data_IF_080046820577
#
_entry.id   IF_080046820577
#
_cell.length_a   1.000
_cell.length_b   1.000
_cell.length_c   1.000
_cell.angle_alpha   90.00
_cell.angle_beta   90.00
_cell.angle_gamma   90.00
#
_symmetry.space_group_name_H-M   'P 1'
#
loop_
_entity.id
_entity.type
_entity.pdbx_description
1 polymer ?
#
# COMPACT_ATOMS: atom_id res chain seq x y z
N UNK A 1 -1.63 17.18 -23.60
CA UNK A 1 -1.24 16.77 -22.18
C UNK A 1 -0.96 17.77 -21.12
N UNK A 2 -1.34 17.70 -20.15
CA UNK A 2 -0.37 18.71 -19.08
C UNK A 2 0.65 17.88 -18.38
N UNK A 3 2.48 18.38 -18.40
CA UNK A 3 3.08 17.14 -17.94
C UNK A 3 3.14 17.64 -16.42
N UNK A 4 2.62 19.27 -15.83
CA UNK A 4 3.20 19.79 -14.72
C UNK A 4 2.16 18.73 -13.84
N UNK A 5 0.59 18.63 -13.86
CA UNK A 5 -0.21 16.98 -13.28
C UNK A 5 0.37 16.14 -13.57
N UNK A 6 0.86 15.78 -14.63
CA UNK A 6 1.94 14.57 -14.37
C UNK A 6 2.49 14.28 -13.38
N UNK A 7 3.76 15.05 -13.46
CA UNK A 7 4.89 15.70 -12.65
C UNK A 7 4.51 15.70 -11.27
N UNK A 8 3.50 16.42 -10.66
CA UNK A 8 2.69 16.22 -9.16
C UNK A 8 2.60 15.14 -9.18
N UNK A 9 1.68 14.16 -9.74
CA UNK A 9 1.29 12.88 -9.37
C UNK A 9 2.72 11.81 -9.32
N UNK A 10 3.60 11.67 -10.05
CA UNK A 10 4.62 10.58 -9.52
C UNK A 10 5.29 11.95 -8.82
N UNK A 11 5.81 12.23 -8.71
CA UNK A 11 6.72 13.06 -7.69
C UNK A 11 6.32 13.04 -6.40
N UNK A 12 4.95 13.12 -6.12
CA UNK A 12 4.33 12.72 -4.75
C UNK A 12 3.62 11.26 -4.24
N UNK A 13 3.04 10.61 -4.88
CA UNK A 13 3.52 9.26 -5.43
C UNK A 13 5.05 8.85 -4.75
N UNK A 14 5.91 8.98 -5.53
CA UNK A 14 7.16 8.78 -4.78
C UNK A 14 7.76 9.69 -3.57
N UNK A 15 7.03 10.18 -3.13
CA UNK A 15 7.84 10.70 -1.50
C UNK A 15 7.02 10.27 -0.77
N UNK A 16 5.34 10.33 -1.17
CA UNK A 16 4.38 9.20 -0.38
C UNK A 16 5.33 7.87 -0.11
N UNK A 17 6.11 7.14 -0.89
CA UNK A 17 6.31 5.70 -1.15
C UNK A 17 7.55 5.53 0.07
N UNK A 18 8.57 6.43 -0.46
CA UNK A 18 9.43 7.03 0.64
C UNK A 18 9.39 6.54 2.11
N UNK A 19 8.56 7.14 2.30
CA UNK A 19 8.04 7.72 3.97
C UNK A 19 6.97 6.16 4.08
N UNK A 20 6.08 5.73 3.50
CA UNK A 20 4.91 4.17 3.60
C UNK A 20 6.02 3.19 3.47
N UNK A 21 7.02 3.24 2.94
CA UNK A 21 7.55 1.76 2.94
C UNK A 21 8.83 1.75 3.84
N UNK A 22 9.30 2.96 4.33
CA UNK A 22 10.74 3.09 5.51
C UNK A 22 10.03 3.01 6.76
N UNK A 23 8.99 2.58 6.76
CA UNK A 23 8.33 2.04 8.49
C UNK A 23 8.52 0.28 8.48
N UNK A 24 8.68 -0.11 7.67
CA UNK A 24 8.97 -1.75 7.57
C UNK A 24 10.36 -2.01 8.02
N UNK A 25 11.47 -1.47 7.29
CA UNK A 25 12.55 -1.68 7.91
C UNK A 25 13.18 -1.12 9.04
N UNK A 26 12.62 -0.09 9.27
CA UNK A 26 13.15 0.60 11.01
C UNK A 26 12.08 0.55 11.99
N UNK A 27 10.92 -0.88 11.72
CA UNK A 27 10.13 -1.26 12.45
C UNK A 27 10.72 -1.35 14.06
N UNK A 28 11.80 -2.68 13.70
CA UNK A 28 12.03 -2.99 15.23
C UNK A 28 13.25 -2.05 16.18
N UNK A 29 13.58 -1.56 15.14
CA UNK A 29 14.47 -0.16 15.88
C UNK A 29 13.83 0.93 16.76
N UNK A 30 12.75 1.39 16.04
CA UNK A 30 11.27 2.12 16.54
C UNK A 30 10.96 1.21 17.67
N UNK A 31 10.29 -0.13 17.72
CA UNK A 31 10.37 -0.52 19.21
C UNK A 31 11.57 -0.87 19.88
N UNK A 32 12.74 -0.54 20.09
CA UNK A 32 13.78 -0.74 20.98
C UNK A 32 13.74 0.58 21.43
N UNK A 33 14.40 1.60 20.69
CA UNK A 33 14.34 2.98 20.89
C UNK A 33 12.93 3.15 21.70
N UNK A 34 11.84 3.27 21.64
CA UNK A 34 10.95 3.76 22.59
C UNK A 34 10.02 2.41 23.33
N UNK A 35 11.24 1.48 23.75
CA UNK A 35 10.55 0.77 24.60
C UNK A 35 9.07 -0.15 24.80
N UNK A 36 8.76 -0.36 23.86
CA UNK A 36 7.34 -0.57 23.45
C UNK A 36 7.49 -2.01 23.06
N UNK A 37 6.08 -2.69 23.27
CA UNK A 37 5.64 -3.99 22.74
C UNK A 37 4.91 -3.89 21.14
N UNK A 38 5.08 -5.34 20.34
CA UNK A 38 4.62 -5.29 19.62
C UNK A 38 3.16 -5.04 18.66
N UNK A 39 2.31 -4.80 19.77
CA UNK A 39 1.20 -4.46 19.52
C UNK A 39 0.90 -3.02 19.54
N UNK A 40 1.24 -2.35 20.73
CA UNK A 40 2.03 -0.82 20.65
C UNK A 40 2.45 -0.39 19.29
N UNK A 41 3.30 -0.76 18.95
CA UNK A 41 4.53 -0.58 17.81
C UNK A 41 3.39 -0.94 16.25
N UNK A 42 2.68 -2.08 16.62
CA UNK A 42 1.52 -1.97 15.14
C UNK A 42 1.04 -0.80 14.74
N UNK A 43 0.49 0.14 15.81
CA UNK A 43 -0.27 1.07 15.47
C UNK A 43 0.54 2.09 14.66
N UNK A 44 2.00 2.05 14.32
CA UNK A 44 2.38 2.61 13.30
C UNK A 44 1.65 2.49 11.96
N UNK A 45 1.07 1.32 11.98
CA UNK A 45 0.48 0.96 10.57
C UNK A 45 -1.00 1.03 10.89
N UNK A 46 -1.59 0.52 11.43
CA UNK A 46 -2.89 0.38 11.89
C UNK A 46 -4.10 1.97 12.32
N UNK A 47 -3.44 2.55 12.69
CA UNK A 47 -3.77 4.21 12.71
C UNK A 47 -3.57 5.00 11.54
N UNK A 48 -2.54 4.66 10.54
CA UNK A 48 -2.44 5.31 9.40
C UNK A 48 -3.37 4.77 8.45
N UNK A 49 -3.93 3.31 8.57
CA UNK A 49 -4.40 2.82 7.48
C UNK A 49 -5.93 3.13 8.29
N UNK A 50 -6.11 3.10 9.23
CA UNK A 50 -7.47 3.38 9.42
C UNK A 50 -7.94 4.83 9.44
N UNK A 51 -7.13 5.92 9.54
CA UNK A 51 -7.31 7.64 9.50
C UNK A 51 -7.01 7.35 7.72
N UNK A 52 -6.88 6.29 6.71
CA UNK A 52 -6.99 6.41 5.19
C UNK A 52 -8.01 6.67 5.16
N UNK A 53 -8.82 5.16 5.75
CA UNK A 53 -10.04 4.61 5.36
C UNK A 53 -11.15 5.83 6.16
N UNK A 54 -11.31 6.83 6.48
CA UNK A 54 -12.34 7.40 6.81
C UNK A 54 -11.73 8.37 6.15
N UNK A 55 -10.73 9.44 5.60
CA UNK A 55 -10.13 9.96 4.42
C UNK A 55 -10.98 9.53 3.06
N UNK A 56 -10.66 8.52 2.80
CA UNK A 56 -11.45 8.04 1.54
C UNK A 56 -13.18 7.60 1.47
N UNK A 57 -13.47 7.21 2.67
CA UNK A 57 -14.51 7.37 2.72
C UNK A 57 -15.59 8.92 2.56
N UNK A 58 -15.13 9.96 2.77
CA UNK A 58 -15.41 11.58 2.97
C UNK A 58 -14.77 11.90 1.84
N UNK A 59 -14.26 11.28 1.02
CA UNK A 59 -13.64 12.03 -0.36
C UNK A 59 -14.35 12.52 -1.21
N UNK A 60 -15.85 12.25 -1.49
CA UNK A 60 -16.96 12.82 -2.29
C UNK A 60 -17.14 14.35 -2.28
N UNK A 61 -16.41 13.83 -0.37
CA UNK A 61 -17.18 15.51 0.24
C UNK A 61 -16.01 16.94 -0.01
N UNK A 62 -14.82 16.30 0.04
CA UNK A 62 -13.51 17.49 0.21
C UNK A 62 -12.98 17.50 -1.15
N UNK A 63 -12.59 16.24 -1.97
CA UNK A 63 -11.91 16.64 -3.43
C UNK A 63 -12.31 17.49 -4.29
N UNK A 64 -13.82 17.54 -4.23
CA UNK A 64 -14.35 18.69 -5.77
C UNK A 64 -14.39 19.89 -5.25
N UNK A 65 -14.56 20.11 -3.63
CA UNK A 65 -14.08 21.21 -3.20
C UNK A 65 -12.81 22.30 -3.04
N UNK A 66 -11.99 21.25 -2.85
CA UNK A 66 -9.99 21.78 -2.47
C UNK A 66 -9.94 21.75 -4.08
N UNK A 67 -10.20 20.35 -4.84
CA UNK A 67 -9.65 20.35 -6.28
C UNK A 67 -8.06 19.44 -6.28
N UNK A 68 -8.07 18.68 -7.29
CA UNK A 68 -6.70 17.59 -6.66
C UNK A 68 -5.42 18.13 -6.71
N UNK A 69 -4.98 19.42 -7.15
CA UNK A 69 -3.80 20.39 -6.80
C UNK A 69 -3.64 20.27 -5.29
N UNK A 70 -4.70 21.38 -4.90
CA UNK A 70 -4.35 21.90 -3.18
C UNK A 70 -4.56 20.48 -2.66
N UNK A 71 -5.35 19.57 -2.72
CA UNK A 71 -5.31 18.89 -2.18
C UNK A 71 -4.01 17.85 -2.29
N UNK A 72 -3.43 17.47 -3.06
CA UNK A 72 -2.03 17.11 -3.04
C UNK A 72 -0.63 17.92 -2.46
N UNK A 73 -0.79 19.08 -2.45
CA UNK A 73 -0.27 20.12 -1.71
C UNK A 73 -0.61 19.74 -0.21
N UNK A 74 -1.64 19.84 0.41
CA UNK A 74 -1.92 19.18 1.98
C UNK A 74 -1.38 17.94 2.30
N UNK A 75 -1.92 17.18 1.35
CA UNK A 75 -0.96 15.57 1.42
C UNK A 75 0.25 15.55 1.64
N UNK A 76 1.07 15.92 1.05
CA UNK A 76 2.93 16.28 0.37
C UNK A 76 3.13 17.23 2.20
N UNK A 77 2.62 18.17 2.27
CA UNK A 77 2.96 18.85 3.57
C UNK A 77 2.34 18.17 4.75
N UNK A 78 1.53 17.01 4.83
CA UNK A 78 0.71 16.45 6.23
C UNK A 78 1.87 15.35 5.78
N UNK A 79 2.70 14.71 4.85
CA UNK A 79 3.80 13.64 4.64
C UNK A 79 5.14 14.69 5.30
N UNK A 80 5.64 15.96 4.67
CA UNK A 80 6.72 16.39 4.96
C UNK A 80 6.65 16.85 6.57
N UNK A 81 5.62 16.98 7.21
CA UNK A 81 5.46 17.40 9.07
C UNK A 81 5.34 15.70 9.59
N UNK A 82 5.05 14.60 9.16
CA UNK A 82 4.72 13.41 9.60
C UNK A 82 6.50 12.97 9.94
N UNK A 83 7.12 13.43 8.76
CA UNK A 83 8.57 12.45 8.59
C UNK A 83 9.43 13.29 10.07
N UNK A 84 9.43 14.59 10.15
CA UNK A 84 9.68 15.65 10.79
C UNK A 84 9.13 15.04 12.44
N UNK A 85 7.63 14.90 12.86
CA UNK A 85 7.96 14.83 13.82
C UNK A 85 7.85 13.17 14.04
N UNK A 86 8.11 12.34 12.94
CA UNK A 86 8.71 11.05 13.67
C UNK A 86 9.59 10.78 14.22
N UNK A 87 10.91 11.65 13.48
CA UNK A 87 12.23 12.56 13.82
C UNK A 87 12.18 12.67 15.54
N UNK A 88 11.30 13.31 15.25
CA UNK A 88 11.22 13.78 17.09
C UNK A 88 10.75 12.47 17.79
N UNK A 89 10.12 11.83 17.40
CA UNK A 89 9.40 10.89 18.50
C UNK A 89 10.91 9.68 18.65
N UNK A 90 11.99 9.53 17.80
CA UNK A 90 12.98 8.85 18.23
C UNK A 90 13.74 9.69 19.50
N UNK A 91 14.28 11.04 19.22
CA UNK A 91 14.86 11.85 19.64
C UNK A 91 14.21 11.90 21.41
N UNK A 92 12.88 11.98 21.45
CA UNK A 92 12.59 12.03 22.84
C UNK A 92 11.81 11.12 23.15
N UNK A 93 11.74 10.06 22.85
CA UNK A 93 11.32 8.39 23.11
C UNK A 93 9.83 8.43 23.27
N UNK A 94 9.24 9.86 22.45
CA UNK A 94 7.41 9.76 22.60
C UNK A 94 6.15 9.06 21.66
N UNK A 95 6.19 8.08 22.97
CA UNK A 95 4.94 6.92 22.08
C UNK A 95 3.58 8.15 21.23
N UNK A 96 3.41 9.21 22.16
CA UNK A 96 2.22 10.07 21.68
C UNK A 96 2.73 10.82 20.44
N UNK A 97 4.03 10.68 20.15
CA UNK A 97 4.83 11.53 19.00
C UNK A 97 4.30 10.16 17.66
N UNK A 98 4.70 9.33 18.00
CA UNK A 98 4.39 8.25 17.05
C UNK A 98 2.97 8.24 16.67
N UNK A 99 1.89 8.17 17.75
CA UNK A 99 0.81 8.15 17.01
C UNK A 99 0.14 9.55 16.50
N UNK A 100 0.45 10.64 16.41
CA UNK A 100 0.89 11.92 15.84
C UNK A 100 1.28 11.62 14.30
N UNK A 101 2.49 11.18 14.13
CA UNK A 101 3.26 10.97 13.24
C UNK A 101 2.28 9.81 12.32
N UNK A 102 1.54 9.19 13.02
CA UNK A 102 1.21 7.67 12.27
C UNK A 102 -0.32 8.62 11.55
N UNK A 103 -0.85 9.31 12.28
CA UNK A 103 -1.96 10.03 12.02
C UNK A 103 -1.89 10.99 11.19
N UNK A 104 -0.71 12.14 11.05
CA UNK A 104 -0.29 12.77 9.62
C UNK A 104 -0.18 11.75 8.63
N UNK A 105 0.73 10.78 8.73
CA UNK A 105 0.87 10.39 7.77
C UNK A 105 -0.20 9.18 6.72
N UNK A 106 -1.05 8.81 7.89
CA UNK A 106 -2.38 8.45 7.32
C UNK A 106 -3.36 9.18 6.71
N UNK A 107 -3.13 10.83 6.70
CA UNK A 107 -4.24 11.59 6.00
C UNK A 107 -3.33 11.88 4.90
N UNK A 108 -1.87 12.30 4.74
CA UNK A 108 -1.01 12.34 3.45
C UNK A 108 -1.28 11.21 2.90
N UNK A 109 -1.60 9.65 2.95
CA UNK A 109 -1.31 8.71 2.45
C UNK A 109 -2.75 8.41 1.95
N UNK A 110 -3.97 8.59 2.48
CA UNK A 110 -5.20 8.57 1.72
C UNK A 110 -5.60 9.96 0.93
N UNK A 111 -5.06 10.92 1.24
CA UNK A 111 -5.06 12.16 -0.06
C UNK A 111 -4.50 12.03 -1.17
N UNK A 112 -3.04 11.45 -1.33
CA UNK A 112 -2.33 11.19 -2.50
C UNK A 112 -2.80 10.54 -2.86
N UNK A 113 -3.09 8.89 -2.54
CA UNK A 113 -3.50 8.16 -3.32
C UNK A 113 -4.96 8.36 -4.34
N UNK A 114 -5.49 8.99 -3.96
CA UNK A 114 -7.02 9.74 -4.40
C UNK A 114 -6.59 10.29 -5.65
N UNK A 115 -5.54 12.02 -5.36
CA UNK A 115 -5.23 12.58 -6.08
C UNK A 115 -4.61 12.72 -7.08
N UNK A 116 -3.47 11.40 -6.80
CA UNK A 116 -2.23 11.25 -8.14
C UNK A 116 -3.11 10.52 -9.06
N UNK A 117 -4.33 9.71 -8.87
CA UNK A 117 -5.03 8.58 -9.83
C UNK A 117 -5.79 10.34 -10.65
N UNK A 118 -6.49 11.11 -10.08
CA UNK A 118 -7.33 12.56 -10.91
C UNK A 118 -5.96 13.17 -11.45
N UNK A 119 -5.01 13.43 -11.21
CA UNK A 119 -3.80 14.54 -11.79
C UNK A 119 -3.43 13.31 -12.88
N UNK A 120 -3.04 12.45 -12.99
CA UNK A 120 -3.03 11.51 -14.54
C UNK A 120 -4.00 11.51 -15.20
N UNK A 121 -5.87 11.46 -14.66
CA UNK A 121 -6.83 11.46 -15.62
C UNK A 121 -6.81 12.85 -16.05
N UNK A 122 -6.64 13.99 -15.42
CA UNK A 122 -6.68 15.67 -15.98
C UNK A 122 -5.48 16.04 -16.75
N UNK A 123 -4.38 15.24 -16.49
CA UNK A 123 -3.26 15.25 -17.38
C UNK A 123 -2.91 14.84 -18.36
N UNK A 124 -3.67 13.54 -18.60
CA UNK A 124 -3.50 13.21 -20.07
C UNK A 124 -4.68 12.96 -20.71
N UNK A 125 -3.78 12.14 -22.00
CA UNK A 125 -5.24 11.55 -23.10
C UNK A 125 -5.69 10.62 -23.47
N UNK A 126 -6.65 10.37 -23.55
CA UNK A 126 -7.32 8.95 -23.88
C UNK A 126 -5.86 8.10 -24.27
N UNK A 127 -5.14 8.52 -25.39
CA UNK A 127 -4.43 7.71 -25.77
C UNK A 127 -3.18 7.31 -24.60
N UNK A 128 -2.65 8.27 -24.16
CA UNK A 128 -1.79 8.25 -23.09
C UNK A 128 -1.98 7.81 -21.97
N UNK A 129 -3.07 7.94 -21.28
CA UNK A 129 -3.67 7.85 -20.00
C UNK A 129 -3.45 6.01 -19.28
N UNK A 130 -3.33 4.84 -19.97
CA UNK A 130 -2.96 3.32 -19.39
C UNK A 130 -1.61 3.78 -19.36
N UNK A 131 -0.76 4.49 -20.13
CA UNK A 131 0.38 4.09 -20.26
C UNK A 131 1.17 5.26 -18.47
N UNK A 132 0.44 6.21 -18.71
CA UNK A 132 0.70 7.15 -17.66
C UNK A 132 0.47 6.29 -15.89
N UNK A 133 -0.66 5.57 -15.89
CA UNK A 133 -0.90 4.62 -14.86
C UNK A 133 -0.03 3.70 -14.60
N UNK A 134 0.45 3.05 -15.80
CA UNK A 134 1.30 2.26 -15.55
C UNK A 134 2.72 2.66 -15.47
N UNK A 135 3.18 3.90 -15.55
CA UNK A 135 4.26 4.74 -14.80
C UNK A 135 4.10 4.66 -13.74
N UNK A 136 2.85 5.59 -12.81
CA UNK A 136 2.57 6.13 -11.60
C UNK A 136 2.79 4.54 -10.72
N UNK A 137 2.72 3.34 -11.22
CA UNK A 137 2.60 2.32 -10.13
C UNK A 137 4.07 1.81 -10.41
N UNK A 138 5.02 1.55 -11.77
CA UNK A 138 5.89 2.19 -11.57
C UNK A 138 7.22 2.63 -10.43
N UNK A 139 6.75 3.85 -10.73
CA UNK A 139 7.34 5.01 -9.64
C UNK A 139 7.35 4.38 -8.21
N UNK A 140 5.85 3.59 -7.83
CA UNK A 140 5.35 3.23 -6.69
C UNK A 140 6.47 2.21 -5.80
N UNK A 141 6.58 1.14 -7.07
CA UNK A 141 7.62 0.11 -7.05
C UNK A 141 8.82 0.62 -7.32
N UNK A 142 9.46 1.56 -7.79
CA UNK A 142 10.84 1.88 -7.62
C UNK A 142 11.45 2.60 -6.31
N UNK A 143 10.14 3.09 -5.79
CA UNK A 143 10.83 3.76 -5.03
C UNK A 143 10.70 3.21 -3.61
N UNK A 144 9.74 2.11 -3.39
CA UNK A 144 9.35 1.00 -2.67
C UNK A 144 11.05 0.55 -2.44
N UNK A 145 11.24 0.16 -3.28
CA UNK A 145 12.77 -0.55 -3.63
C UNK A 145 14.03 -0.04 -3.24
N UNK A 146 14.04 1.29 -3.32
CA UNK A 146 14.68 2.27 -2.95
C UNK A 146 14.68 2.80 -1.39
N UNK A 147 13.09 2.50 -0.48
CA UNK A 147 13.54 2.88 0.82
C UNK A 147 14.50 2.31 1.59
N UNK A 148 14.60 0.50 1.32
CA UNK A 148 15.87 0.01 2.42
C UNK A 148 17.09 0.31 2.16
N UNK A 149 17.37 0.47 0.80
CA UNK A 149 18.75 1.24 0.42
C UNK A 149 18.60 2.55 0.99
N UNK A 150 18.23 3.45 1.15
CA UNK A 150 18.66 4.74 1.51
C UNK A 150 18.66 4.51 2.93
N UNK A 151 18.17 3.92 3.46
CA UNK A 151 18.00 3.35 5.14
C UNK A 151 19.44 2.65 5.58
N UNK A 152 19.70 2.04 4.35
CA UNK A 152 21.38 0.75 4.86
C UNK A 152 22.36 2.21 4.47
N UNK A 153 22.31 2.80 3.59
CA UNK A 153 23.47 4.21 2.98
C UNK A 153 23.46 4.71 4.27
N UNK A 154 22.07 5.29 5.00
CA UNK A 154 21.75 6.51 6.24
C UNK A 154 22.52 5.66 7.57
N UNK A 155 22.86 4.22 7.89
CA UNK A 155 22.82 3.64 8.66
C UNK A 155 24.63 3.34 8.63
N UNK A 156 24.91 3.11 7.26
CA UNK A 156 26.47 2.88 7.11
C UNK A 156 27.43 4.04 7.12
N UNK A 157 27.05 5.04 7.23
CA UNK A 157 27.55 6.06 7.36
C UNK A 157 27.38 7.35 8.64
N UNK A 158 26.69 6.18 9.77
CA UNK A 158 26.23 7.09 11.35
C UNK A 158 25.11 7.56 11.62
N UNK A 159 24.06 7.63 10.56
CA UNK A 159 22.90 7.72 10.78
C UNK A 159 21.59 6.96 11.38
N UNK A 160 20.56 7.25 11.60
CA UNK A 160 20.00 6.22 12.05
C UNK A 160 18.41 6.20 11.62
N UNK A 161 17.63 5.42 11.57
CA UNK A 161 16.19 5.32 11.31
C UNK A 161 15.17 6.58 11.68
N UNK A 162 15.86 7.60 12.38
CA UNK A 162 15.36 9.27 12.65
C UNK A 162 15.87 9.98 11.54
N UNK A 163 16.99 9.85 11.30
CA UNK A 163 17.36 10.47 9.91
C UNK A 163 16.88 10.20 8.84
N UNK A 164 16.79 8.95 8.39
CA UNK A 164 15.88 8.15 7.31
C UNK A 164 14.56 9.23 7.03
N UNK A 165 13.48 9.67 8.41
CA UNK A 165 12.35 9.97 8.15
C UNK A 165 12.36 11.77 8.05
N UNK A 166 13.29 12.29 8.25
CA UNK A 166 13.96 13.21 8.21
C UNK A 166 14.17 13.56 6.78
N UNK A 167 15.17 12.56 5.76
CA UNK A 167 15.47 12.69 4.47
C UNK A 167 14.08 12.72 3.67
N UNK A 168 12.91 11.57 3.92
CA UNK A 168 12.26 11.41 3.65
C UNK A 168 10.82 12.76 3.51
N UNK A 169 10.85 13.69 4.83
CA UNK A 169 10.06 14.43 4.29
C UNK A 169 10.61 15.59 3.88
N UNK A 170 12.00 15.43 3.40
CA UNK A 170 12.23 16.62 3.30
C UNK A 170 11.95 16.42 1.58
N UNK A 171 12.35 15.41 1.12
CA UNK A 171 11.94 14.62 -0.18
C UNK A 171 10.18 15.48 -0.66
N UNK A 172 9.23 15.32 0.24
CA UNK A 172 8.24 15.77 0.01
C UNK A 172 7.84 17.02 -0.02
N UNK A 173 8.45 17.88 1.24
CA UNK A 173 8.86 19.61 1.11
C UNK A 173 9.33 19.61 -0.41
N UNK A 174 10.31 18.90 -0.89
CA UNK A 174 11.01 19.65 -2.51
C UNK A 174 10.45 19.46 -3.49
N UNK A 175 9.67 18.27 -3.04
CA UNK A 175 8.13 18.33 -4.33
C UNK A 175 7.27 18.93 -4.66
N UNK A 176 6.84 19.71 -2.74
CA UNK A 176 5.77 21.13 -3.24
C UNK A 176 6.81 21.90 -4.10
N UNK A 177 8.03 21.96 -3.63
CA UNK A 177 8.74 23.38 -4.63
C UNK A 177 8.66 23.60 -6.21
N UNK A 178 9.06 21.87 -6.15
CA UNK A 178 9.54 21.53 -7.70
C UNK A 178 7.77 21.83 -8.61
N UNK A 179 6.80 21.69 -8.07
CA UNK A 179 5.88 21.05 -8.15
C UNK A 179 4.73 22.69 -8.02
N UNK A 180 5.30 24.42 -7.71
CA UNK A 180 4.60 25.12 -7.09
C UNK A 180 3.75 25.79 -8.41
N UNK A 181 4.60 25.53 -9.37
CA UNK A 181 3.86 26.35 -10.66
C UNK A 181 2.41 25.84 -11.58
N UNK A 182 2.31 24.24 -10.60
CA UNK A 182 1.41 23.42 -11.21
C UNK A 182 -0.68 24.20 -10.80
N UNK A 183 -0.79 25.16 -11.99
CA UNK A 183 -2.10 25.99 -11.78
C UNK A 183 -3.31 24.86 -10.80
N UNK A 184 -3.87 25.46 -10.30
CA UNK A 184 -5.33 24.86 -9.38
C UNK A 184 -6.27 24.71 -10.81
N UNK A 185 -6.95 23.40 -10.22
CA UNK A 185 -8.40 23.70 -11.33
C UNK A 185 -9.55 24.15 -10.52
N UNK A 186 -10.24 24.40 -11.11
CA UNK A 186 -11.79 25.10 -10.59
C UNK A 186 -12.38 23.97 -9.40
N UNK A 187 -13.00 24.00 -8.29
CA UNK A 187 -13.93 22.99 -8.16
C UNK A 187 -15.06 22.98 -8.75
N UNK A 188 -15.31 21.38 -8.60
CA UNK A 188 -16.26 20.90 -9.52
C UNK A 188 -17.34 21.09 -8.55
N UNK A 189 -18.73 20.93 -9.39
CA UNK A 189 -20.10 20.73 -7.94
C UNK A 189 -20.18 19.60 -8.00
N UNK A 190 -20.75 18.51 -6.64
CA UNK A 190 -20.49 17.41 -6.40
C UNK A 190 -21.78 16.79 -6.67
N UNK A 191 -22.96 17.75 -7.17
CA UNK A 191 -24.11 17.04 -8.48
C UNK A 191 -24.22 16.02 -8.86
N UNK A 192 -22.82 15.85 -9.81
CA UNK A 192 -23.19 14.70 -10.92
C UNK A 192 -22.92 13.29 -10.80
N UNK A 193 -22.80 12.66 -9.64
CA UNK A 193 -22.61 11.34 -8.95
C UNK A 193 -23.71 10.87 -8.26
N UNK A 194 -24.91 11.00 -8.43
CA UNK A 194 -26.14 10.20 -8.50
C UNK A 194 -26.00 8.74 -9.32
N UNK A 195 -25.57 8.42 -9.93
CA UNK A 195 -26.29 6.86 -10.20
C UNK A 195 -26.06 5.40 -9.42
N UNK A 196 -27.02 5.56 -8.51
CA UNK A 196 -26.61 4.49 -7.47
C UNK A 196 -27.35 3.22 -8.19
N UNK A 197 -26.32 2.71 -8.61
CA UNK A 197 -26.07 1.18 -9.32
C UNK A 197 -26.00 -0.11 -8.48
N UNK A 198 -27.26 -0.18 -7.21
CA UNK A 198 -27.29 -1.22 -6.79
C UNK A 198 -26.72 -2.53 -7.04
N UNK A 199 -25.64 -2.96 -6.52
CA UNK A 199 -25.01 -4.37 -6.98
C UNK A 199 -25.19 -4.98 -5.26
N UNK A 200 -26.08 -6.05 -5.02
CA UNK A 200 -26.10 -6.87 -3.66
C UNK A 200 -24.67 -6.86 -3.10
N UNK A 201 -25.24 -6.41 -1.67
CA UNK A 201 -24.28 -6.33 -0.84
C UNK A 201 -23.74 -8.21 -0.51
N UNK A 202 -23.73 -9.14 -0.97
CA UNK A 202 -22.62 -10.51 -0.73
C UNK A 202 -22.18 -10.59 -1.84
N UNK A 203 -21.73 -10.03 -3.05
CA UNK A 203 -20.73 -9.46 -4.37
C UNK A 203 -19.67 -8.62 -3.47
N UNK A 204 -20.69 -7.66 -3.19
CA UNK A 204 -19.57 -6.61 -2.32
C UNK A 204 -18.56 -7.04 -1.46
N UNK A 205 -18.92 -7.92 -0.75
CA UNK A 205 -18.55 -8.45 0.50
C UNK A 205 -17.30 -9.37 -0.33
N UNK A 206 -17.88 -10.62 -0.89
CA UNK A 206 -16.83 -11.28 -1.29
C UNK A 206 -16.05 -11.01 -2.42
N UNK A 207 -16.19 -9.60 -3.05
CA UNK A 207 -14.94 -9.05 -4.05
C UNK A 207 -14.22 -8.00 -2.91
N UNK A 208 -15.23 -7.79 -1.52
CA UNK A 208 -14.20 -6.99 -0.98
C UNK A 208 -12.85 -8.21 -0.13
N UNK A 209 -13.75 -9.13 0.47
CA UNK A 209 -12.97 -10.55 0.87
C UNK A 209 -11.63 -10.73 -0.28
N UNK A 210 -12.34 -10.69 -1.27
CA UNK A 210 -11.03 -11.45 -2.53
C UNK A 210 -9.66 -10.45 -2.60
N UNK A 211 -9.99 -9.01 -2.81
CA UNK A 211 -8.87 -8.42 -3.19
C UNK A 211 -8.13 -7.46 -1.96
N UNK A 212 -9.40 -7.15 -0.70
CA UNK A 212 -9.04 -7.20 0.45
C UNK A 212 -8.22 -7.97 1.02
N UNK A 213 -8.47 -9.38 1.52
CA UNK A 213 -7.68 -10.07 2.11
C UNK A 213 -6.06 -10.36 1.70
N UNK A 214 -6.66 -10.56 0.00
CA UNK A 214 -5.12 -10.77 -0.86
C UNK A 214 -4.33 -9.35 -0.49
N UNK A 215 -4.67 -8.28 -0.43
CA UNK A 215 -3.66 -7.06 -0.69
C UNK A 215 -3.00 -7.06 0.99
N UNK A 216 -4.09 -7.07 2.19
CA UNK A 216 -3.75 -7.87 3.19
C UNK A 216 -2.59 -8.20 3.81
N UNK A 217 -2.33 -9.85 2.63
CA UNK A 217 -1.31 -10.71 2.66
C UNK A 217 -0.11 -10.66 1.98
N UNK A 218 -0.47 -9.68 1.19
CA UNK A 218 1.21 -8.78 0.58
C UNK A 218 1.75 -8.00 1.29
N UNK A 219 0.54 -6.84 2.09
CA UNK A 219 1.43 -6.36 3.35
C UNK A 219 1.55 -6.88 4.52
N UNK A 220 1.43 -7.93 4.74
CA UNK A 220 1.94 -8.79 5.83
C UNK A 220 3.23 -9.35 5.33
N UNK A 221 3.84 -9.94 4.35
CA UNK A 221 5.11 -9.71 4.09
C UNK A 221 5.68 -8.22 3.92
N UNK A 222 5.41 -7.83 3.18
CA UNK A 222 6.22 -6.07 3.01
C UNK A 222 6.53 -5.60 4.06
N UNK A 223 5.52 -5.55 5.12
CA UNK A 223 5.51 -4.89 6.43
C UNK A 223 6.35 -5.50 7.35
N UNK A 224 6.57 -6.84 7.09
CA UNK A 224 6.92 -7.73 8.45
C UNK A 224 8.00 -8.03 8.31
N UNK A 225 8.56 -8.46 7.07
CA UNK A 225 9.57 -9.39 6.79
C UNK A 225 10.73 -9.34 7.20
N UNK A 226 11.32 -7.64 7.55
CA UNK A 226 12.48 -7.39 8.21
C UNK A 226 12.81 -7.50 9.37
N UNK A 227 11.57 -7.53 10.20
CA UNK A 227 10.99 -7.80 11.39
C UNK A 227 11.47 -8.88 11.68
N UNK A 228 10.43 -10.24 10.88
CA UNK A 228 10.51 -11.18 10.93
C UNK A 228 11.92 -12.16 11.37
N UNK A 229 12.91 -11.45 10.20
CA UNK A 229 14.15 -11.79 9.74
C UNK A 229 15.23 -11.36 10.94
N UNK A 230 14.78 -10.12 11.65
CA UNK A 230 15.74 -9.74 12.85
C UNK A 230 15.84 -10.04 13.90
N UNK A 231 14.11 -10.62 14.45
CA UNK A 231 13.85 -11.02 15.38
C UNK A 231 13.48 -12.53 15.79
N UNK A 232 13.19 -13.24 14.49
CA UNK A 232 13.31 -14.70 14.55
C UNK A 232 14.60 -15.56 14.10
N UNK A 233 15.15 -14.40 12.92
CA UNK A 233 16.17 -15.32 11.93
C UNK A 233 17.48 -14.65 12.80
N UNK A 234 17.65 -13.79 13.46
CA UNK A 234 18.31 -13.09 13.96
C UNK A 234 19.38 -12.30 12.66
N UNK A 235 18.97 -11.56 11.58
CA UNK A 235 20.33 -10.75 10.86
C UNK A 235 20.27 -9.15 11.21
N UNK A 236 21.05 -9.10 10.94
CA UNK A 236 20.70 -7.73 10.80
C UNK A 236 20.23 -6.85 10.30
N UNK A 237 19.47 -5.60 10.43
CA UNK A 237 19.00 -4.90 9.97
C UNK A 237 19.43 -4.39 8.26
N UNK A 238 20.37 -4.10 8.16
CA UNK A 238 20.80 -3.71 6.85
C UNK A 238 20.36 -5.42 5.67
N UNK A 239 20.83 -6.54 6.28
CA UNK A 239 20.51 -7.95 5.70
C UNK A 239 18.74 -7.90 5.52
N UNK A 240 18.21 -7.75 6.42
CA UNK A 240 16.90 -7.72 6.69
C UNK A 240 16.33 -6.69 5.29
N UNK A 241 16.78 -5.70 5.56
CA UNK A 241 16.03 -4.35 4.41
C UNK A 241 16.46 -4.82 2.93
N UNK A 242 17.88 -5.86 2.36
CA UNK A 242 17.88 -6.16 1.92
C UNK A 242 16.85 -7.87 0.58
N UNK A 243 16.60 -8.31 1.61
CA UNK A 243 15.30 -9.60 1.87
C UNK A 243 13.85 -8.41 1.47
N UNK A 244 13.73 -7.08 2.26
CA UNK A 244 12.88 -6.26 1.76
C UNK A 244 13.34 -5.76 0.07
N UNK A 245 13.95 -5.48 -0.17
CA UNK A 245 14.28 -4.67 -1.54
C UNK A 245 14.05 -5.95 -2.54
N UNK A 246 14.66 -7.06 -2.47
CA UNK A 246 14.08 -8.43 -3.15
C UNK A 246 12.65 -8.49 -3.18
N UNK A 247 12.14 -8.54 -1.88
CA UNK A 247 10.39 -8.86 -2.68
C UNK A 247 9.90 -7.78 -3.07
N UNK A 248 9.49 -6.52 -2.89
CA UNK A 248 9.78 -5.65 -4.08
C UNK A 248 10.51 -5.70 -5.39
N UNK A 249 11.55 -6.13 -5.86
CA UNK A 249 12.07 -6.15 -6.89
C UNK A 249 11.45 -7.12 -7.35
N UNK A 250 11.03 -8.57 -7.11
CA UNK A 250 10.17 -9.24 -7.50
C UNK A 250 8.45 -9.42 -8.24
N UNK A 251 8.28 -8.57 -6.83
CA UNK A 251 7.04 -7.71 -6.89
C UNK A 251 7.01 -6.93 -8.49
N UNK A 252 7.83 -6.02 -8.26
CA UNK A 252 7.95 -5.57 -10.37
C UNK A 252 8.04 -6.42 -11.17
N UNK A 253 8.97 -7.46 -10.77
CA UNK A 253 9.49 -8.31 -12.08
C UNK A 253 8.30 -8.92 -12.43
N UNK A 254 7.60 -9.31 -11.56
CA UNK A 254 6.60 -10.32 -12.00
C UNK A 254 5.25 -9.25 -12.63
N UNK A 255 4.83 -7.92 -12.40
CA UNK A 255 4.50 -7.21 -12.90
C UNK A 255 4.83 -6.66 -14.07
N UNK A 256 6.10 -6.21 -14.42
CA UNK A 256 6.59 -5.80 -15.70
C UNK A 256 6.09 -7.47 -16.70
N UNK A 257 6.55 -8.92 -15.84
CA UNK A 257 6.28 -9.47 -16.95
C UNK A 257 4.83 -10.17 -17.47
N UNK A 258 3.94 -9.80 -16.35
CA UNK A 258 2.65 -10.20 -17.12
C UNK A 258 2.22 -8.85 -17.84
N UNK A 259 2.85 -7.29 -17.91
CA UNK A 259 2.37 -6.56 -18.36
C UNK A 259 3.03 -7.11 -19.93
N UNK A 260 3.85 -7.37 -20.23
CA UNK A 260 4.66 -7.38 -21.82
C UNK A 260 4.14 -8.91 -22.44
N UNK A 261 3.83 -10.11 -21.57
CA UNK A 261 2.93 -10.73 -21.88
C UNK A 261 1.68 -11.53 -22.09
N UNK A 262 0.78 -10.71 -22.94
CA UNK A 262 -0.69 -11.67 -22.68
C UNK A 262 -0.86 -13.46 -22.98
N UNK A 263 -1.39 -13.14 -22.08
CA UNK A 263 -1.34 -14.81 -21.13
C UNK A 263 -3.31 -14.84 -21.32
N UNK A 264 -2.96 -16.49 -22.21
CA UNK A 264 -4.65 -16.83 -23.01
C UNK A 264 -5.25 -17.81 -21.68
N UNK A 265 -4.56 -17.47 -20.60
CA UNK A 265 -5.63 -18.26 -19.02
C UNK A 265 -6.33 -16.55 -18.81
N UNK A 266 -7.56 -17.04 -18.33
CA UNK A 266 -8.76 -16.60 -17.66
C UNK A 266 -8.20 -15.72 -16.11
N UNK A 267 -8.70 -14.52 -15.96
CA UNK A 267 -7.82 -13.34 -15.04
C UNK A 267 -8.18 -14.55 -13.42
N UNK A 268 -9.45 -15.00 -13.21
CA UNK A 268 -9.89 -16.18 -12.20
C UNK A 268 -8.54 -17.41 -11.84
N UNK A 269 -8.66 -17.76 -13.63
CA UNK A 269 -7.69 -18.78 -12.89
C UNK A 269 -6.15 -18.60 -12.51
N UNK A 270 -5.73 -17.60 -13.21
CA UNK A 270 -4.50 -16.73 -12.60
C UNK A 270 -4.63 -16.02 -11.00
N UNK A 271 -5.54 -15.94 -10.77
CA UNK A 271 -5.76 -15.69 -9.73
C UNK A 271 -5.66 -16.62 -8.36
N UNK A 272 -6.50 -17.72 -8.47
CA UNK A 272 -6.17 -19.31 -8.43
C UNK A 272 -4.52 -19.96 -8.08
N UNK A 273 -4.18 -19.74 -9.26
CA UNK A 273 -2.29 -20.14 -8.89
C UNK A 273 -1.53 -19.18 -8.43
N UNK A 274 -1.43 -17.57 -8.44
CA UNK A 274 -0.92 -16.68 -7.55
C UNK A 274 -1.41 -17.89 -6.29
N UNK A 275 -2.53 -17.52 -5.61
CA UNK A 275 -2.75 -17.66 -3.94
C UNK A 275 -2.00 -19.31 -4.00
N UNK A 276 -1.98 -19.95 -4.95
CA UNK A 276 -1.40 -21.20 -4.42
C UNK A 276 -0.17 -21.20 -4.74
N UNK A 277 0.83 -20.70 -5.40
CA UNK A 277 2.15 -20.72 -5.52
C UNK A 277 2.16 -19.45 -4.50
N UNK A 278 1.53 -18.45 -4.41
CA UNK A 278 2.18 -17.68 -2.92
C UNK A 278 2.19 -18.78 -1.77
N UNK A 279 1.34 -19.57 -1.23
CA UNK A 279 1.14 -20.88 -0.12
C UNK A 279 2.75 -21.19 -0.21
N UNK A 280 2.59 -21.88 -1.15
CA UNK A 280 3.68 -22.85 -1.54
C UNK A 280 4.82 -21.99 -1.40
N UNK A 281 5.34 -21.04 -1.80
CA UNK A 281 6.59 -20.31 -1.45
C UNK A 281 6.71 -19.82 -0.23
N UNK A 282 5.53 -19.21 0.93
CA UNK A 282 5.46 -18.58 1.62
C UNK A 282 5.90 -20.02 2.86
N UNK A 283 5.68 -21.16 2.89
CA UNK A 283 6.23 -22.22 4.07
C UNK A 283 7.43 -22.80 3.41
N UNK A 284 7.68 -22.41 2.27
CA UNK A 284 9.44 -23.06 1.83
C UNK A 284 10.49 -21.87 2.49
N UNK A 285 9.68 -20.91 2.19
CA UNK A 285 10.44 -19.27 3.46
C UNK A 285 11.02 -19.41 4.72
N UNK A 286 9.39 -20.41 5.15
CA UNK A 286 9.30 -20.47 6.80
C UNK A 286 10.48 -21.80 7.13
N UNK A 287 10.51 -22.78 6.24
CA UNK A 287 11.16 -24.19 6.63
C UNK A 287 12.23 -24.49 6.21
N UNK A 288 12.67 -23.19 4.20
CA UNK A 288 13.77 -24.12 4.06
C UNK A 288 14.42 -22.64 3.86
N UNK A 289 14.51 -21.47 3.28
CA UNK A 289 14.82 -20.41 3.46
C UNK A 289 14.41 -19.10 3.18
N UNK A 290 14.79 -18.41 4.01
CA UNK A 290 13.61 -17.03 3.72
C UNK A 290 13.25 -15.93 2.64
N UNK A 291 14.46 -16.41 1.46
CA UNK A 291 14.47 -15.82 0.32
C UNK A 291 12.96 -16.58 -0.53
N UNK A 292 12.50 -17.48 0.13
CA UNK A 292 11.30 -18.07 -0.47
C UNK A 292 10.19 -16.55 -0.25
N UNK A 293 10.55 -16.31 1.46
CA UNK A 293 9.42 -15.35 1.29
C UNK A 293 9.43 -13.94 0.64
N UNK A 294 10.91 -13.23 0.73
CA UNK A 294 10.63 -11.88 -0.42
C UNK A 294 10.58 -12.71 -1.90
N UNK A 295 10.64 -13.72 -2.64
CA UNK A 295 9.86 -14.19 -3.67
C UNK A 295 8.71 -14.51 -3.53
N UNK A 296 7.89 -14.29 -2.83
CA UNK A 296 6.15 -14.64 -2.83
C UNK A 296 6.06 -13.11 -3.68
N UNK A 297 6.82 -12.02 -3.26
CA UNK A 297 6.27 -10.51 -4.10
C UNK A 297 6.15 -10.86 -5.40
N UNK A 298 6.76 -11.90 -6.41
CA UNK A 298 7.06 -12.49 -7.46
C UNK A 298 5.11 -12.81 -7.98
N UNK A 299 5.07 -14.23 -6.97
CA UNK A 299 4.04 -15.05 -7.14
C UNK A 299 2.75 -13.85 -6.99
N UNK A 300 2.75 -13.35 -6.05
CA UNK A 300 1.92 -12.06 -5.39
C UNK A 300 1.47 -10.79 -6.35
N UNK A 301 2.45 -10.69 -7.63
CA UNK A 301 2.53 -9.49 -8.72
C UNK A 301 1.42 -8.97 -9.13
N UNK A 302 0.50 -10.14 -9.70
CA UNK A 302 -0.48 -10.13 -10.87
C UNK A 302 -1.34 -10.32 -10.09
N UNK A 303 -2.14 -11.26 -9.09
CA UNK A 303 -3.31 -11.28 -8.46
C UNK A 303 -4.38 -10.03 -8.30
N UNK A 304 -3.65 -8.63 -7.72
CA UNK A 304 -4.24 -7.94 -7.87
C UNK A 304 -4.32 -7.38 -9.29
N UNK A 305 -3.75 -7.01 -10.22
CA UNK A 305 -4.26 -6.35 -11.58
C UNK A 305 -5.06 -7.48 -12.34
N UNK A 306 -4.95 -8.89 -11.83
CA UNK A 306 -6.06 -9.49 -12.37
C UNK A 306 -7.23 -10.14 -11.90
N UNK A 307 -7.22 -9.63 -10.88
CA UNK A 307 -8.62 -9.27 -9.78
C UNK A 307 -9.25 -8.07 -10.23
N UNK A 308 -8.66 -6.73 -10.44
CA UNK A 308 -9.08 -5.65 -10.94
C UNK A 308 -10.12 -5.95 -12.20
N UNK A 309 -9.15 -6.38 -13.24
CA UNK A 309 -9.41 -6.84 -14.24
C UNK A 309 -10.69 -7.56 -14.37
N UNK A 310 -10.99 -8.58 -13.59
CA UNK A 310 -11.90 -10.00 -13.57
C UNK A 310 -13.41 -9.10 -12.88
N UNK A 311 -12.56 -7.97 -11.89
CA UNK A 311 -14.10 -7.18 -11.63
C UNK A 311 -14.92 -6.13 -12.76
N UNK A 312 -14.09 -5.84 -13.43
CA UNK A 312 -14.50 -4.76 -14.30
C UNK A 312 -15.17 -5.83 -15.55
N UNK A 313 -14.76 -6.80 -16.13
CA UNK A 313 -15.20 -7.62 -16.86
C UNK A 313 -16.91 -8.20 -16.32
N UNK A 314 -16.67 -8.81 -15.21
CA UNK A 314 -18.27 -9.08 -14.08
C UNK A 314 -19.18 -7.89 -13.94
N UNK A 315 -18.69 -6.77 -13.78
CA UNK A 315 -19.49 -5.83 -13.52
C UNK A 315 -20.21 -4.49 -14.67
N UNK A 316 -19.41 -4.89 -15.61
CA UNK A 316 -19.14 -3.97 -16.50
C UNK A 316 -19.61 -2.51 -16.21
N UNK A 317 -20.86 -2.38 -16.37
CA UNK A 317 -21.42 -0.95 -16.12
C UNK A 317 -21.29 -0.51 -14.59
N UNK A 318 -21.63 -1.40 -13.74
CA UNK A 318 -21.23 -1.12 -12.21
C UNK A 318 -20.06 -1.45 -11.66
N UNK A 319 -19.01 -1.22 -12.58
CA UNK A 319 -17.87 -1.28 -12.10
C UNK A 319 -17.43 -0.42 -11.49
N UNK A 320 -17.38 0.65 -11.33
CA UNK A 320 -17.29 2.08 -10.71
C UNK A 320 -17.62 1.97 -9.58
N UNK A 321 -18.71 1.58 -9.26
CA UNK A 321 -19.37 1.46 -7.80
C UNK A 321 -18.52 0.03 -7.35
N UNK A 322 -18.27 -0.58 -7.84
CA UNK A 322 -17.53 -1.94 -7.62
C UNK A 322 -16.07 -1.64 -6.92
N UNK A 323 -15.62 -0.90 -7.30
CA UNK A 323 -13.84 -0.64 -7.11
C UNK A 323 -14.41 0.47 -5.70
N UNK A 324 -14.95 1.62 -5.91
CA UNK A 324 -15.13 2.28 -4.82
C UNK A 324 -15.38 1.33 -3.28
N UNK A 325 -16.59 0.31 -3.51
CA UNK A 325 -16.73 -0.53 -2.86
C UNK A 325 -15.61 -1.74 -2.25
N UNK A 326 -14.80 -2.34 -2.89
CA UNK A 326 -13.42 -3.19 -2.84
C UNK A 326 -12.10 -1.89 -2.09
N UNK A 327 -12.18 -1.42 -2.59
CA UNK A 327 -11.27 -0.08 -2.13
C UNK A 327 -11.66 0.09 -0.51
N UNK A 328 -12.75 0.52 -0.03
CA UNK A 328 -13.45 0.48 1.50
C UNK A 328 -13.33 -0.82 2.12
N UNK A 329 -13.16 -1.81 1.61
CA UNK A 329 -12.66 -3.18 1.97
C UNK A 329 -11.36 -3.48 2.58
N UNK A 330 -10.84 -3.24 1.36
CA UNK A 330 -9.31 -2.88 1.39
C UNK A 330 -8.76 -2.02 2.56
N UNK A 331 -9.20 -1.20 2.77
CA UNK A 331 -9.06 -0.51 4.05
C UNK A 331 -9.15 -0.70 5.10
N UNK A 332 -10.56 -1.35 5.57
CA UNK A 332 -11.06 -2.24 7.00
C UNK A 332 -10.07 -3.27 6.72
N UNK A 333 -9.63 -4.09 6.00
CA UNK A 333 -8.52 -5.25 5.95
C UNK A 333 -7.66 -5.20 6.69
N UNK A 334 -7.08 -4.11 5.78
CA UNK A 334 -5.51 -3.28 6.20
C UNK A 334 -5.63 -2.75 7.86
N UNK A 335 -6.78 -2.04 7.85
CA UNK A 335 -6.51 -1.57 9.59
C UNK A 335 -6.74 -2.54 10.68
N UNK A 336 -7.27 -3.47 10.06
CA UNK A 336 -7.57 -5.10 10.83
C UNK A 336 -6.75 -5.84 10.93
N UNK A 337 -6.04 -6.10 9.60
CA UNK A 337 -4.53 -6.45 9.67
C UNK A 337 -3.27 -5.97 10.33
N UNK A 338 -3.44 -5.21 10.70
CA UNK A 338 -1.87 -4.71 11.19
C UNK A 338 -2.01 -4.46 12.50
N UNK A 339 -3.51 -4.32 12.86
CA UNK A 339 -4.02 -4.61 14.58
C UNK A 339 -3.66 -5.85 14.90
N UNK A 340 -4.47 -7.23 14.77
CA UNK A 340 -4.41 -8.24 14.70
C UNK A 340 -3.05 -9.01 14.95
N UNK A 341 -2.18 -8.63 13.72
CA UNK A 341 -0.80 -8.77 13.62
C UNK A 341 0.06 -8.40 14.79
N UNK A 342 -0.24 -7.48 15.08
CA UNK A 342 0.40 -6.77 16.88
C UNK A 342 -0.05 -7.74 17.63
N UNK A 343 -1.57 -7.80 17.96
CA UNK A 343 -1.64 -8.54 19.22
C UNK A 343 -1.39 -10.06 18.66
N UNK A 344 -1.25 -10.56 17.77
CA UNK A 344 -0.99 -12.01 17.63
C UNK A 344 0.67 -12.44 17.70
N UNK A 345 1.39 -11.06 17.48
CA UNK A 345 2.79 -11.52 18.09
C UNK A 345 3.14 -10.61 19.20
N UNK A 346 2.41 -10.01 19.99
CA UNK A 346 2.94 -9.61 21.52
C UNK A 346 2.42 -10.84 21.97
N UNK A 347 1.69 -11.88 21.78
CA UNK A 347 1.44 -13.16 22.56
C UNK A 347 1.41 -14.30 22.33
N UNK A 348 2.00 -14.22 21.38
CA UNK A 348 2.31 -16.13 20.43
C UNK A 348 3.68 -15.54 19.70
N UNK A 349 4.64 -14.12 19.05
CA UNK A 349 5.83 -13.94 18.55
C UNK A 349 5.67 -14.00 17.04
N UNK A 350 6.67 -13.07 16.43
CA UNK A 350 6.91 -12.94 14.93
C UNK A 350 6.11 -14.14 13.82
N UNK A 351 6.73 -15.50 14.68
CA UNK A 351 6.89 -16.83 13.57
C UNK A 351 5.33 -16.98 13.34
N UNK A 352 4.63 -16.70 14.77
CA UNK A 352 2.97 -17.14 14.85
C UNK A 352 1.91 -16.29 13.87
N UNK A 353 2.72 -14.73 13.87
CA UNK A 353 2.03 -14.10 13.45
C UNK A 353 1.46 -13.33 11.93
N UNK A 354 3.35 -14.07 11.52
CA UNK A 354 3.35 -13.99 9.95
C UNK A 354 2.59 -15.02 9.69
N UNK A 355 1.60 -16.07 10.20
CA UNK A 355 0.66 -16.89 9.59
C UNK A 355 -0.46 -16.25 9.43
N UNK A 356 -0.67 -15.06 9.90
CA UNK A 356 -1.54 -14.16 9.26
C UNK A 356 -1.61 -13.95 7.32
N UNK A 357 -0.59 -14.21 7.02
CA UNK A 357 -0.15 -13.97 5.63
C UNK A 357 -0.93 -14.92 4.73
N UNK A 358 -0.75 -16.67 5.19
CA UNK A 358 -1.47 -17.73 4.46
C UNK A 358 -2.95 -17.84 4.94
N UNK A 359 -3.12 -17.30 6.41
CA UNK A 359 -4.84 -17.20 6.41
C UNK A 359 -5.15 -16.23 5.88
N UNK A 360 -4.88 -15.34 5.39
CA UNK A 360 -5.44 -14.10 4.48
C UNK A 360 -5.50 -14.64 3.09
N UNK A 361 -4.83 -14.92 2.97
CA UNK A 361 -4.58 -15.55 1.54
C UNK A 361 -5.73 -16.82 0.69
N UNK A 362 -6.20 -17.43 2.12
CA UNK A 362 -7.17 -18.56 1.89
C UNK A 362 -8.43 -18.39 2.26
N UNK A 363 -8.76 -16.73 2.95
CA UNK A 363 -9.94 -16.10 2.56
C UNK A 363 -10.13 -15.82 1.42
N UNK A 364 -9.05 -15.13 0.75
CA UNK A 364 -9.26 -14.30 -0.34
C UNK A 364 -9.60 -15.68 -1.35
N UNK A 365 -8.82 -16.92 -1.61
CA UNK A 365 -9.08 -17.66 -2.28
C UNK A 365 -10.64 -18.35 -2.21
N UNK A 366 -10.81 -18.50 -0.90
CA UNK A 366 -12.40 -19.39 -0.57
C UNK A 366 -13.26 -17.91 -0.77
N UNK A 367 -13.20 -16.83 -0.99
CA UNK A 367 -14.22 -15.97 -1.67
C UNK A 367 -14.35 -15.90 -2.83
N UNK A 368 -12.66 -16.06 -3.38
CA UNK A 368 -12.90 -16.23 -5.13
C UNK A 368 -13.58 -17.44 -5.49
N UNK A 369 -13.43 -18.75 -4.93
CA UNK A 369 -14.33 -19.87 -4.92
C UNK A 369 -16.08 -19.73 -4.99
N UNK A 370 -16.10 -19.07 -3.37
CA UNK A 370 -17.50 -19.09 -3.32
C UNK A 370 -18.21 -18.08 -4.43
N UNK A 371 -17.47 -16.78 -4.96
CA UNK A 371 -18.03 -15.98 -6.05
C UNK A 371 -18.73 -16.94 -7.19
N UNK A 372 -17.27 -17.77 -7.64
CA UNK A 372 -18.05 -18.62 -8.98
C UNK A 372 -18.50 -19.67 -8.76
N UNK A 373 -18.99 -19.93 -7.85
CA UNK A 373 -20.20 -20.67 -7.54
C UNK A 373 -21.72 -20.29 -7.27
N UNK A 374 -21.57 -19.31 -7.23
CA UNK A 374 -22.61 -18.33 -6.54
C UNK A 374 -23.48 -18.16 -8.10
N UNK A 375 -24.77 -18.04 -8.06
CA UNK A 375 -25.55 -17.37 -8.61
C UNK A 375 -25.94 -15.87 -9.05
N UNK A 376 -25.22 -15.93 -10.61
CA UNK A 376 -25.09 -14.45 -10.91
C UNK A 376 -26.45 -13.81 -11.74
N UNK A 377 -27.52 -14.46 -11.61
CA UNK A 377 -29.00 -14.04 -12.17
C UNK A 377 -29.03 -12.39 -11.92
N UNK A 378 -28.44 -12.10 -10.76
CA UNK A 378 -29.04 -10.65 -10.21
C UNK A 378 -27.71 -9.74 -10.57
N UNK A 379 -26.44 -9.80 -11.14
CA UNK A 379 -25.56 -9.19 -11.53
C UNK A 379 -26.32 -8.40 -13.04
#
# INVERSE_FOLDING_TARGET
MNWRFIALAYLSLFALSLLDNGRSPTYNAILQDLSIGPAQGSYIFSVASFISLIVNLTAAKWLPRLGPVVSTRISLTLMAVSGFVMYLTGVQASYTLLIISSILLGLGLAICTITMNVLVIKGSTNTTRKRLFSGLHAIYGLSSLLAPFILAFLIKNGGDWKVYFVVSGIVAFIVILLTRKTETLPSEDPKQQKNNQDVPLRFRVLFGLLLGAYVASELVISTRLPYYLNTVLKYDEITSGYYLSIFFLSLCAGRVLFSLKSFRYKSESLMIFSHITTMICFFLGLYIHPLFLALCGFTMSYAFPMGMDFLVETFKEKSDYMITSVMTWIGVMLASMHFLFGLVNEAYGADIALLLCPMLTIIALSALIIFLKSDKSTL
#
